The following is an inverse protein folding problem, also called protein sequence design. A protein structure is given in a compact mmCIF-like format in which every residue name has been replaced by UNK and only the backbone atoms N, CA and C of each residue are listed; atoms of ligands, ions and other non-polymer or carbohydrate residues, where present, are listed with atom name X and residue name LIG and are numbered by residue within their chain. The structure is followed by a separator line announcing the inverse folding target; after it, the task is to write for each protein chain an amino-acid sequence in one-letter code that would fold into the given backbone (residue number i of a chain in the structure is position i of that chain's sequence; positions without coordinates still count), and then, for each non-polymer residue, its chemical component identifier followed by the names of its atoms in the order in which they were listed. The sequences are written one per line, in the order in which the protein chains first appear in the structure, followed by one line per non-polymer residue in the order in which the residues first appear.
data_IF_082203214426
#
_entry.id   IF_082203214426
#
_cell.length_a   1.000
_cell.length_b   1.000
_cell.length_c   1.000
_cell.angle_alpha   90.00
_cell.angle_beta   90.00
_cell.angle_gamma   90.00
#
_symmetry.space_group_name_H-M   'P 1'
#
loop_
_entity.id
_entity.type
_entity.pdbx_description
1 polymer ?
#
# COMPACT_ATOMS: atom_id res chain seq x y z
N UNK A 1 -2.77 -6.03 -6.20
CA UNK A 1 -1.49 -5.89 -5.56
C UNK A 1 -0.74 -7.53 -5.55
N UNK A 2 0.84 -7.34 -5.77
CA UNK A 2 1.48 -8.67 -5.46
C UNK A 2 2.81 -8.23 -4.18
N UNK A 3 2.70 -9.07 -3.80
CA UNK A 3 3.51 -8.79 -2.28
C UNK A 3 4.42 -10.08 -2.45
N UNK A 4 6.58 -9.62 -1.70
CA UNK A 4 6.97 -10.61 -1.52
C UNK A 4 6.57 -11.43 -0.77
N UNK A 5 7.56 -12.80 0.14
CA UNK A 5 7.45 -13.30 1.44
C UNK A 5 7.27 -12.60 2.87
N UNK A 6 7.96 -11.62 2.35
CA UNK A 6 8.09 -10.92 3.49
C UNK A 6 7.11 -9.89 3.61
N UNK A 7 6.04 -10.05 2.67
CA UNK A 7 4.60 -9.20 2.51
C UNK A 7 4.94 -7.78 2.27
N UNK A 8 6.45 -7.05 1.57
CA UNK A 8 7.08 -6.33 1.12
C UNK A 8 6.19 -6.24 -0.64
N UNK A 9 5.79 -4.90 -0.68
CA UNK A 9 5.49 -4.92 -2.28
C UNK A 9 6.27 -4.96 -3.14
N UNK A 10 5.80 -5.96 -4.23
CA UNK A 10 6.77 -6.34 -5.22
C UNK A 10 6.42 -6.10 -6.44
N UNK A 11 4.90 -5.66 -6.86
CA UNK A 11 4.04 -5.25 -7.85
C UNK A 11 2.89 -4.89 -7.52
N UNK A 12 2.48 -3.78 -8.62
CA UNK A 12 0.93 -3.24 -8.44
C UNK A 12 0.69 -2.78 -10.20
N UNK A 13 -0.84 -2.59 -10.08
CA UNK A 13 -1.42 -2.34 -11.31
C UNK A 13 -2.03 -0.89 -11.06
N UNK A 14 -1.82 0.54 -11.81
CA UNK A 14 -2.94 1.33 -11.05
C UNK A 14 -3.02 1.80 -13.06
N UNK A 15 -4.22 2.48 -13.24
CA UNK A 15 -4.87 3.11 -14.48
C UNK A 15 -4.18 2.38 -15.55
N UNK A 16 -4.12 1.08 -15.85
CA UNK A 16 -3.40 -0.02 -16.75
C UNK A 16 -2.15 0.12 -16.96
N UNK A 17 -1.45 0.96 -16.11
CA UNK A 17 0.22 1.25 -15.49
C UNK A 17 0.80 0.06 -14.98
N UNK A 18 1.71 -0.59 -15.16
CA UNK A 18 2.52 -1.74 -14.11
C UNK A 18 3.43 -1.10 -13.54
N UNK A 19 3.82 -1.27 -12.47
CA UNK A 19 4.38 -0.73 -11.57
C UNK A 19 5.35 -1.99 -10.66
N UNK A 20 6.33 -2.39 -11.52
CA UNK A 20 7.43 -3.34 -11.02
C UNK A 20 8.65 -3.45 -10.64
N UNK A 21 9.01 -4.56 -9.85
CA UNK A 21 10.56 -4.36 -9.68
C UNK A 21 11.15 -3.28 -8.63
N UNK A 22 9.79 -3.25 -7.70
CA UNK A 22 9.77 -2.20 -6.45
C UNK A 22 10.77 -2.78 -5.46
N UNK A 23 11.54 -1.68 -5.39
CA UNK A 23 12.49 -1.85 -4.26
C UNK A 23 11.98 -1.03 -2.62
N UNK A 24 12.37 -1.31 -1.53
CA UNK A 24 12.00 -0.57 -0.30
C UNK A 24 12.85 0.46 -0.62
N UNK A 25 12.48 1.32 -0.39
CA UNK A 25 13.46 2.53 -0.09
C UNK A 25 13.26 2.61 1.79
N UNK A 26 12.40 2.85 2.05
CA UNK A 26 11.66 3.15 3.40
C UNK A 26 10.42 2.48 3.87
N UNK A 27 10.12 1.61 5.17
CA UNK A 27 9.50 1.59 5.85
C UNK A 27 8.71 2.09 6.63
N UNK A 28 7.55 2.16 7.54
CA UNK A 28 7.53 2.07 8.47
C UNK A 28 6.23 2.13 8.92
N UNK A 29 6.20 1.84 10.65
CA UNK A 29 4.64 1.88 10.78
C UNK A 29 4.11 2.62 11.51
N UNK A 30 2.75 3.31 11.20
CA UNK A 30 1.70 4.44 11.93
C UNK A 30 1.12 3.59 12.76
N UNK A 31 1.05 4.00 14.20
CA UNK A 31 0.02 3.83 15.05
C UNK A 31 -1.80 3.79 14.58
N UNK A 32 -2.14 4.83 13.45
CA UNK A 32 -3.34 5.20 13.51
C UNK A 32 -4.40 5.63 14.76
N UNK A 33 -3.43 6.98 15.18
CA UNK A 33 -4.10 7.42 16.50
C UNK A 33 -4.26 9.33 16.11
N UNK A 34 -5.06 9.29 14.88
CA UNK A 34 -4.99 10.46 14.69
C UNK A 34 -6.96 10.72 14.83
N UNK A 35 -7.47 9.82 14.31
CA UNK A 35 -8.51 9.83 15.00
C UNK A 35 -9.31 8.28 15.61
N UNK A 36 -10.38 8.20 16.23
CA UNK A 36 -11.24 7.07 16.75
C UNK A 36 -11.62 6.24 15.20
N UNK A 37 -10.66 4.78 15.89
CA UNK A 37 -11.05 3.76 14.84
C UNK A 37 -10.26 3.81 13.47
N UNK A 38 -9.14 4.38 13.44
CA UNK A 38 -8.35 4.42 12.66
C UNK A 38 -7.44 3.42 12.73
N UNK A 39 -7.14 2.84 11.50
CA UNK A 39 -6.36 1.49 11.83
C UNK A 39 -4.76 1.48 11.75
N UNK A 40 -4.45 0.84 12.45
CA UNK A 40 -2.47 0.58 12.02
C UNK A 40 -2.48 0.33 10.62
N UNK A 41 -1.00 1.33 10.28
CA UNK A 41 -0.65 1.07 8.88
C UNK A 41 0.80 1.16 8.58
N UNK A 42 0.92 0.27 7.64
CA UNK A 42 2.54 0.05 7.04
C UNK A 42 2.35 1.00 6.02
N UNK A 43 3.45 1.91 6.09
CA UNK A 43 3.83 2.81 4.78
C UNK A 43 4.90 1.77 4.21
N UNK A 44 5.14 2.18 2.89
CA UNK A 44 6.10 1.55 2.19
C UNK A 44 6.49 2.50 1.28
N UNK A 45 7.54 3.36 1.32
CA UNK A 45 8.02 4.08 0.24
C UNK A 45 8.83 3.13 -0.80
N UNK A 46 8.60 3.26 -2.05
CA UNK A 46 9.30 2.08 -2.91
C UNK A 46 9.85 3.11 -4.14
N UNK A 47 10.83 2.32 -4.92
CA UNK A 47 11.41 3.12 -6.00
C UNK A 47 11.18 1.59 -7.14
N UNK A 48 10.24 2.44 -8.63
CA UNK A 48 10.22 1.31 -9.67
C UNK A 48 11.60 1.26 -10.59
N UNK A 49 11.26 0.51 -11.41
CA UNK A 49 12.93 0.10 -12.44
C UNK A 49 12.63 1.38 -12.88
N UNK A 50 12.30 2.23 -13.20
CA UNK A 50 11.95 3.67 -14.02
C UNK A 50 12.50 4.88 -13.34
N UNK A 51 13.10 4.17 -11.66
CA UNK A 51 13.65 5.35 -11.01
C UNK A 51 12.26 6.24 -10.15
N UNK A 52 10.87 6.05 -10.36
CA UNK A 52 10.03 6.75 -9.52
C UNK A 52 9.75 6.27 -8.26
N UNK A 53 9.43 7.09 -7.30
CA UNK A 53 8.96 6.91 -6.23
C UNK A 53 7.43 6.82 -5.78
N UNK A 54 6.99 5.61 -5.15
CA UNK A 54 5.50 5.47 -5.26
C UNK A 54 5.80 5.11 -3.35
N UNK A 55 4.74 6.06 -2.81
CA UNK A 55 4.14 5.51 -1.22
C UNK A 55 2.88 4.91 -1.06
N UNK A 56 3.05 3.63 -0.50
CA UNK A 56 1.93 2.95 -0.55
C UNK A 56 1.93 2.15 0.64
N UNK A 57 0.71 2.03 1.44
CA UNK A 57 -0.04 2.22 2.94
C UNK A 57 -0.65 0.94 2.54
N UNK A 58 -0.31 0.02 3.79
CA UNK A 58 -0.85 -1.12 4.12
C UNK A 58 -1.56 -1.12 5.69
N UNK A 59 -2.86 -1.33 5.13
CA UNK A 59 -3.58 -1.14 6.55
C UNK A 59 -3.87 -2.47 7.29
N UNK A 60 -4.14 -2.06 8.36
CA UNK A 60 -4.05 -3.76 9.38
C UNK A 60 -5.26 -3.66 9.71
N UNK A 61 -6.26 -3.21 9.17
CA UNK A 61 -7.78 -3.57 9.15
C UNK A 61 -8.66 -2.71 8.49
N UNK A 62 -9.79 -2.94 7.68
CA UNK A 62 -10.77 -2.18 6.45
C UNK A 62 -10.85 -0.61 7.43
N UNK A 63 -10.51 0.40 6.48
CA UNK A 63 -11.47 1.66 6.97
C UNK A 63 -12.85 1.75 6.70
N UNK A 64 -13.51 0.25 6.00
CA UNK A 64 -15.19 0.76 5.90
C UNK A 64 -15.69 -0.45 6.59
N UNK A 65 -16.49 -0.67 7.62
CA UNK A 65 -17.01 -2.09 7.72
C UNK A 65 -18.41 -1.96 5.88
N UNK A 66 -17.25 -3.28 5.57
CA UNK A 66 -17.99 -3.96 4.14
C UNK A 66 -19.32 -4.75 4.77
N UNK A 67 -20.38 -4.19 4.90
CA UNK A 67 -21.65 -5.14 4.54
C UNK A 67 -21.75 -5.45 3.04
N UNK A 68 -21.22 -6.48 2.89
CA UNK A 68 -21.79 -7.40 1.57
C UNK A 68 -20.95 -8.43 1.03
N UNK A 69 -21.11 -9.05 0.43
CA UNK A 69 -20.05 -10.13 -0.27
C UNK A 69 -19.03 -9.94 -1.06
N UNK A 70 -17.63 -10.25 -1.02
CA UNK A 70 -16.97 -10.94 -1.63
C UNK A 70 -16.30 -9.53 -2.64
N UNK A 71 -15.43 -8.73 -2.34
CA UNK A 71 -14.42 -8.77 -3.10
C UNK A 71 -13.00 -8.10 -1.66
N UNK A 72 -12.53 -8.70 -1.81
CA UNK A 72 -11.23 -8.50 -0.71
C UNK A 72 -10.20 -6.79 -1.43
N UNK A 73 -10.99 -6.22 -1.74
CA UNK A 73 -10.63 -4.73 -2.36
C UNK A 73 -10.65 -3.84 -1.10
N UNK A 74 -9.18 -3.09 -0.47
CA UNK A 74 -8.76 -2.34 0.66
C UNK A 74 -8.05 -2.49 1.86
N UNK A 75 -7.06 -3.47 1.86
CA UNK A 75 -5.71 -3.30 2.50
C UNK A 75 -4.65 -2.39 1.89
N UNK A 76 -4.87 -1.91 0.67
CA UNK A 76 -3.76 -1.01 0.31
C UNK A 76 -4.29 0.38 -0.01
N UNK A 77 -3.59 1.57 0.15
CA UNK A 77 -3.85 2.24 -0.65
C UNK A 77 -2.38 2.65 -1.18
N UNK A 78 -3.01 3.78 -2.41
CA UNK A 78 -1.79 4.41 -2.99
C UNK A 78 -1.42 5.79 -2.65
N UNK A 79 -0.61 6.20 -2.03
CA UNK A 79 -0.94 7.83 -1.35
C UNK A 79 -0.09 8.41 -2.35
N UNK A 80 0.57 8.10 -2.56
CA UNK A 80 1.35 9.56 -3.86
C UNK A 80 2.17 8.72 -4.49
N UNK A 81 2.17 9.46 -6.06
CA UNK A 81 3.44 9.19 -7.17
C UNK A 81 4.55 10.45 -6.86
N UNK A 82 6.18 10.12 -7.03
CA UNK A 82 6.94 11.15 -7.28
C UNK A 82 7.45 10.71 -8.71
N UNK A 83 7.13 11.70 -9.72
CA UNK A 83 7.71 11.38 -11.00
C UNK A 83 8.73 12.52 -11.35
#
# INVERSE_FOLDING_TARGET
MECGTDGTPARFVREGRVYSGLETVESWRESGCWWDGEPVRTVFRVRDRRGRVVELHRLGASLFPLEGTGQQAGRWLLYRIED
#
